data_IF_909546439873
#
_entry.id   IF_909546439873
#
_cell.length_a   1.000
_cell.length_b   1.000
_cell.length_c   1.000
_cell.angle_alpha   90.00
_cell.angle_beta   90.00
_cell.angle_gamma   90.00
#
_symmetry.space_group_name_H-M   'P 1'
#
loop_
_entity.id
_entity.type
_entity.pdbx_description
1 polymer ?
#
# COMPACT_ATOMS: atom_id res chain seq x y z
N UNK A 1 29.19 -4.54 -15.65
CA UNK A 1 28.44 -5.47 -14.99
C UNK A 1 27.01 -5.34 -15.32
N UNK A 2 26.35 -6.38 -15.89
CA UNK A 2 25.57 -7.17 -16.10
C UNK A 2 25.02 -7.48 -14.54
N UNK A 3 23.64 -6.84 -14.34
CA UNK A 3 22.52 -7.78 -13.32
C UNK A 3 22.87 -9.33 -13.04
N UNK A 4 22.90 -9.77 -12.16
CA UNK A 4 22.56 -10.76 -12.34
C UNK A 4 21.10 -11.37 -12.03
N UNK A 5 20.73 -12.09 -12.65
CA UNK A 5 19.10 -12.24 -12.74
C UNK A 5 18.57 -12.56 -11.39
N UNK A 6 17.59 -11.97 -11.07
CA UNK A 6 16.61 -11.96 -10.19
C UNK A 6 16.32 -13.26 -9.79
N UNK A 7 16.04 -13.82 -8.55
CA UNK A 7 15.41 -14.96 -8.40
C UNK A 7 13.95 -14.95 -8.09
N UNK A 8 12.78 -15.48 -8.40
CA UNK A 8 11.59 -15.23 -8.49
C UNK A 8 10.99 -15.24 -6.82
N UNK A 9 10.70 -13.86 -7.03
CA UNK A 9 9.94 -13.66 -5.18
C UNK A 9 8.65 -13.29 -5.31
N UNK A 10 7.73 -13.70 -4.65
CA UNK A 10 6.21 -13.28 -4.30
C UNK A 10 6.71 -11.95 -4.14
N UNK A 11 5.55 -11.26 -5.32
CA UNK A 11 5.18 -9.68 -5.07
C UNK A 11 4.03 -9.69 -4.21
N UNK A 12 3.60 -8.26 -3.53
CA UNK A 12 2.48 -8.33 -2.81
C UNK A 12 2.12 -7.10 -3.23
N UNK A 13 0.91 -6.45 -3.28
CA UNK A 13 0.40 -5.55 -3.77
C UNK A 13 -0.53 -5.14 -2.36
N UNK A 14 -0.10 -4.20 -1.56
CA UNK A 14 -0.53 -3.66 -0.51
C UNK A 14 -1.23 -2.54 0.10
N UNK A 15 -2.52 -2.68 -0.14
CA UNK A 15 -3.58 -1.34 0.04
C UNK A 15 -3.92 -1.60 1.33
N UNK A 16 -3.90 0.15 1.47
CA UNK A 16 -4.21 1.07 3.43
C UNK A 16 -5.13 1.39 2.48
N UNK A 17 -6.27 1.95 3.60
CA UNK A 17 -7.85 2.63 3.08
C UNK A 17 -7.26 4.18 3.54
N UNK A 18 -7.15 4.60 4.78
CA UNK A 18 -7.40 5.44 5.69
C UNK A 18 -6.28 6.79 5.69
N UNK A 19 -5.12 6.31 5.72
CA UNK A 19 -4.31 7.63 6.39
C UNK A 19 -2.85 7.83 5.87
N UNK A 20 -2.74 7.39 4.34
CA UNK A 20 -1.52 7.68 3.31
C UNK A 20 -0.42 6.31 3.77
N UNK A 21 0.46 6.89 3.47
CA UNK A 21 1.55 5.66 3.45
C UNK A 21 2.22 6.58 4.89
N UNK A 22 2.07 6.03 5.85
CA UNK A 22 2.32 6.06 6.81
C UNK A 22 3.56 5.19 7.66
N UNK A 23 4.29 5.88 8.54
CA UNK A 23 5.41 5.20 9.25
C UNK A 23 5.15 3.44 9.48
N UNK A 24 4.34 3.63 10.24
CA UNK A 24 3.50 1.92 9.90
C UNK A 24 3.19 1.35 8.23
N UNK A 25 3.05 1.94 7.80
CA UNK A 25 2.23 0.78 6.53
C UNK A 25 4.24 0.59 6.06
N UNK A 26 4.94 1.90 6.25
CA UNK A 26 6.65 1.36 5.78
C UNK A 26 7.47 0.16 6.20
N UNK A 27 6.82 0.36 8.30
CA UNK A 27 7.47 -1.19 8.56
C UNK A 27 6.83 -2.18 8.21
N UNK A 28 5.58 -2.17 7.85
CA UNK A 28 5.13 -3.55 7.76
C UNK A 28 5.36 -4.19 5.98
N UNK A 29 5.69 -2.96 5.16
CA UNK A 29 6.71 -3.19 4.02
C UNK A 29 7.67 -3.71 4.31
N UNK A 30 8.60 -3.45 4.48
CA UNK A 30 9.79 -3.94 5.15
C UNK A 30 9.72 -5.08 6.07
N UNK A 31 8.82 -5.54 7.11
CA UNK A 31 8.50 -6.72 7.45
C UNK A 31 8.51 -7.98 6.34
N UNK A 32 7.24 -7.51 5.37
CA UNK A 32 7.26 -8.20 4.17
C UNK A 32 8.79 -8.79 3.21
N UNK A 33 8.94 -7.92 2.91
CA UNK A 33 10.47 -7.68 2.27
C UNK A 33 11.70 -8.61 2.90
N UNK A 34 11.73 -8.40 4.19
CA UNK A 34 12.71 -9.05 5.50
C UNK A 34 12.19 -10.93 4.94
N UNK A 35 10.55 -11.07 4.84
CA UNK A 35 10.60 -12.47 4.49
C UNK A 35 10.89 -12.55 3.00
N UNK A 36 11.88 -11.95 2.52
CA UNK A 36 11.86 -12.38 1.08
C UNK A 36 10.59 -11.90 -0.33
N UNK A 37 9.73 -11.17 -0.31
CA UNK A 37 8.63 -10.84 -0.55
C UNK A 37 8.91 -9.18 -1.57
N UNK A 38 8.53 -8.98 -2.71
CA UNK A 38 8.68 -7.29 -2.91
C UNK A 38 7.51 -6.67 -2.94
N UNK A 39 7.54 -6.04 -2.43
CA UNK A 39 5.55 -5.29 -1.58
C UNK A 39 5.78 -3.65 -2.33
N UNK A 40 4.88 -3.41 -3.03
CA UNK A 40 4.05 -2.24 -3.49
C UNK A 40 3.53 -1.60 -2.95
N UNK A 41 3.09 -0.72 -2.42
CA UNK A 41 1.94 -0.06 -1.74
C UNK A 41 1.34 1.30 -2.34
N UNK A 42 0.39 1.21 -3.26
CA UNK A 42 0.01 2.70 -4.00
C UNK A 42 -0.63 3.64 -2.96
N UNK A 43 -0.25 5.10 -2.55
CA UNK A 43 -0.96 5.70 -2.03
C UNK A 43 -2.56 5.81 -2.55
N UNK A 44 -3.44 5.30 -1.54
CA UNK A 44 -5.25 5.02 -2.08
C UNK A 44 -5.54 6.47 -2.01
N UNK A 45 -4.69 7.67 -1.36
CA UNK A 45 -5.87 8.95 -1.21
C UNK A 45 -5.20 10.00 -2.61
N UNK A 46 -3.92 9.45 -3.05
CA UNK A 46 -3.17 10.07 -4.39
C UNK A 46 -4.21 11.27 -4.73
N UNK A 47 -5.40 10.76 -5.14
CA UNK A 47 -6.62 11.44 -6.65
C UNK A 47 -7.46 12.47 -5.89
N UNK A 48 -7.86 12.58 -4.15
CA UNK A 48 -7.77 13.29 -3.15
C UNK A 48 -7.34 14.00 -3.04
N UNK A 49 -6.21 13.73 -2.06
CA UNK A 49 -5.18 14.33 -1.54
C UNK A 49 -3.89 14.52 -1.70
N UNK A 50 -2.64 14.49 -3.02
CA UNK A 50 -1.05 13.77 -2.89
C UNK A 50 -0.71 14.31 -1.81
N UNK A 51 0.03 12.79 -1.22
CA UNK A 51 0.82 12.94 -0.49
C UNK A 51 0.03 12.92 0.83
N UNK A 52 -0.59 12.58 1.36
CA UNK A 52 -1.75 13.09 2.63
C UNK A 52 -1.48 11.53 3.32
N UNK A 53 -0.74 12.16 4.66
CA UNK A 53 -0.55 11.38 6.19
C UNK A 53 -0.78 11.94 7.23
N UNK A 54 -1.52 10.70 7.90
CA UNK A 54 -2.20 11.45 9.25
C UNK A 54 -2.08 10.32 10.30
N UNK A 55 -1.48 10.83 11.42
CA UNK A 55 -1.54 9.93 12.92
C UNK A 55 -2.65 9.65 13.24
N UNK A 56 -3.03 8.04 13.48
CA UNK A 56 -4.46 8.06 14.26
C UNK A 56 -4.51 7.99 15.29
N UNK A 57 -3.15 8.43 15.99
CA UNK A 57 -3.58 9.17 17.51
C UNK A 57 -3.85 10.23 17.93
N UNK A 58 -3.92 11.06 16.83
CA UNK A 58 -3.84 12.42 17.01
C UNK A 58 -5.56 12.43 16.91
N UNK A 59 -6.48 12.64 17.70
CA UNK A 59 -7.50 12.85 17.35
C UNK A 59 -7.86 14.22 15.44
N UNK A 60 -7.20 15.08 15.87
CA UNK A 60 -7.79 15.96 14.43
C UNK A 60 -7.31 15.69 13.46
N UNK A 61 -6.26 14.43 13.14
CA UNK A 61 -5.70 13.97 12.54
C UNK A 61 -6.37 12.54 11.63
N UNK A 62 -6.71 12.33 12.81
CA UNK A 62 -7.65 10.84 12.69
C UNK A 62 -9.37 11.80 11.86
N UNK A 63 -10.00 12.66 12.40
CA UNK A 63 -10.82 12.87 11.94
C UNK A 63 -10.60 13.54 10.46
N UNK A 64 -9.86 14.04 10.09
CA UNK A 64 -9.22 14.05 8.92
C UNK A 64 -9.31 13.32 7.87
N UNK A 65 -8.59 12.11 8.29
CA UNK A 65 -8.33 11.00 7.47
C UNK A 65 -9.75 10.52 7.25
N UNK A 66 -10.62 10.32 8.25
CA UNK A 66 -12.21 9.64 8.47
C UNK A 66 -13.30 10.15 7.32
N UNK A 67 -12.88 11.74 7.27
CA UNK A 67 -13.54 12.35 6.42
C UNK A 67 -12.98 12.22 4.96
N UNK A 68 -11.80 12.08 4.66
CA UNK A 68 -11.26 11.67 3.27
C UNK A 68 -11.84 10.23 2.75
N UNK A 69 -11.74 9.62 3.69
CA UNK A 69 -12.51 8.12 3.54
C UNK A 69 -13.86 8.04 2.32
N UNK A 70 -14.54 9.13 3.11
CA UNK A 70 -16.37 9.32 3.01
C UNK A 70 -16.17 9.92 1.31
N UNK A 71 -15.23 10.70 0.59
CA UNK A 71 -14.92 10.96 -1.02
C UNK A 71 -14.17 9.72 -1.80
N UNK A 72 -13.36 8.63 -1.05
CA UNK A 72 -13.12 8.27 -2.25
C UNK A 72 -14.47 7.16 -3.19
N UNK A 73 -13.92 7.48 -4.04
CA UNK A 73 -14.98 6.62 -4.87
C UNK A 73 -13.84 4.68 -5.04
N UNK A 74 -14.07 4.25 -3.97
CA UNK A 74 -12.87 2.74 -4.17
C UNK A 74 -14.19 1.77 -4.60
N UNK A 75 -13.76 1.65 -5.64
CA UNK A 75 -14.28 0.70 -6.51
C UNK A 75 -13.09 -0.21 -7.61
N UNK A 76 -12.95 -1.38 -6.84
CA UNK A 76 -12.21 -2.14 -7.07
C UNK A 76 -12.55 -3.21 -8.03
N UNK A 77 -12.69 -3.41 -8.97
CA UNK A 77 -12.45 -5.41 -9.74
C UNK A 77 -11.40 -5.63 -9.99
N UNK A 78 -11.34 -7.06 -9.32
CA UNK A 78 -10.72 -7.74 -9.58
C UNK A 78 -10.58 -8.99 -10.38
N UNK A 79 -9.76 -8.49 -11.71
CA UNK A 79 -10.20 -10.08 -12.36
C UNK A 79 -8.79 -10.66 -12.35
N UNK A 80 -8.57 -11.88 -11.82
CA UNK A 80 -7.96 -12.94 -11.98
C UNK A 80 -6.44 -12.71 -11.80
N UNK A 81 -6.13 -13.43 -10.37
CA UNK A 81 -4.52 -14.18 -10.92
C UNK A 81 -4.61 -14.57 -11.74
N UNK A 82 -3.26 -14.54 -12.74
CA UNK A 82 -3.28 -15.92 -13.99
C UNK A 82 -2.17 -17.07 -12.82
N UNK A 83 -2.99 -18.14 -13.23
CA UNK A 83 -2.27 -19.37 -12.79
C UNK A 83 -0.81 -19.44 -12.80
N UNK A 84 0.01 -19.62 -11.52
CA UNK A 84 1.44 -19.93 -11.82
C UNK A 84 1.52 -21.57 -12.38
N UNK A 85 1.54 -21.49 -13.37
CA UNK A 85 2.18 -23.22 -14.01
C UNK A 85 4.12 -23.19 -13.60
N UNK A 86 4.28 -24.11 -13.47
CA UNK A 86 4.91 -24.98 -14.02
C UNK A 86 5.28 -26.12 -12.66
#
# INVERSE_FOLDING_TARGET
MSPSPAKPSPDVLMLHEIFGITDWIEEIADWFTGCGCQVISPDMVWRIKPGFVANYRIPEQREKGLRLRQQSPARAVFTGFGQAGT
#
